data_IF_019581978952
#
_entry.id   IF_019581978952
#
_cell.length_a   1.000
_cell.length_b   1.000
_cell.length_c   1.000
_cell.angle_alpha   90.00
_cell.angle_beta   90.00
_cell.angle_gamma   90.00
#
_symmetry.space_group_name_H-M   'P 1'
#
loop_
_entity.id
_entity.type
_entity.pdbx_description
1 polymer ?
#
# COMPACT_ATOMS: atom_id res chain seq x y z
N UNK A 1 10.79 -14.51 16.02
CA UNK A 1 10.27 -15.59 15.96
C UNK A 1 9.14 -15.35 14.77
N UNK A 2 8.41 -16.27 14.65
CA UNK A 2 7.95 -16.24 13.25
C UNK A 2 7.36 -15.04 12.38
N UNK A 3 7.44 -15.07 10.75
CA UNK A 3 7.49 -13.92 10.25
C UNK A 3 6.08 -14.23 9.42
N UNK A 4 5.19 -15.68 10.14
CA UNK A 4 3.69 -15.86 9.20
C UNK A 4 2.97 -14.70 9.14
N UNK A 5 2.48 -13.90 9.90
CA UNK A 5 1.67 -12.13 10.10
C UNK A 5 2.33 -11.59 8.55
N UNK A 6 3.41 -11.67 8.10
CA UNK A 6 4.14 -10.73 7.16
C UNK A 6 3.82 -12.13 6.13
N UNK A 7 4.31 -12.76 6.14
CA UNK A 7 3.77 -13.67 4.85
C UNK A 7 2.72 -14.11 4.35
N UNK A 8 1.35 -14.10 5.63
CA UNK A 8 -0.01 -13.93 4.92
C UNK A 8 -0.52 -12.63 4.12
N UNK A 9 -0.19 -11.49 4.86
CA UNK A 9 0.07 -10.29 4.59
C UNK A 9 -0.02 -10.04 3.24
N UNK A 10 1.52 -10.20 3.07
CA UNK A 10 1.84 -10.26 1.41
C UNK A 10 1.22 -11.20 0.40
N UNK A 11 1.28 -12.42 0.63
CA UNK A 11 0.16 -13.64 -0.02
C UNK A 11 -1.06 -12.56 -0.38
N UNK A 12 -1.81 -11.63 0.98
CA UNK A 12 -2.87 -11.41 0.72
C UNK A 12 -3.22 -10.08 -0.10
N UNK A 13 -2.20 -9.15 -0.48
CA UNK A 13 -1.57 -8.48 -1.48
C UNK A 13 -1.47 -8.35 -2.65
N UNK A 14 -0.99 -10.12 -2.99
CA UNK A 14 -1.26 -9.89 -4.26
C UNK A 14 -2.16 -10.14 -5.02
N UNK A 15 -3.53 -10.08 -4.45
CA UNK A 15 -4.61 -9.73 -5.58
C UNK A 15 -4.66 -7.69 -5.16
N UNK A 16 -5.04 -7.35 -6.48
CA UNK A 16 -4.94 -5.89 -7.05
C UNK A 16 -6.02 -5.36 -6.03
N UNK A 17 -7.03 -5.87 -5.45
CA UNK A 17 -8.20 -5.09 -5.08
C UNK A 17 -7.71 -5.17 -3.28
N UNK A 18 -7.14 -6.28 -3.14
CA UNK A 18 -6.78 -6.20 -1.64
C UNK A 18 -5.57 -5.02 -1.24
N UNK A 19 -4.79 -4.99 -2.63
CA UNK A 19 -3.66 -4.30 -2.46
C UNK A 19 -4.63 -2.58 -2.29
N UNK A 20 -5.49 -2.75 -3.17
CA UNK A 20 -6.19 -1.29 -3.28
C UNK A 20 -6.84 -0.59 -2.40
N UNK A 21 -7.17 -1.64 -1.68
CA UNK A 21 -7.75 -1.19 -0.06
C UNK A 21 -6.94 -0.89 1.03
N UNK A 22 -5.69 -2.12 1.03
CA UNK A 22 -4.97 -1.60 1.83
C UNK A 22 -4.34 -0.50 2.19
N UNK A 23 -3.97 0.18 0.55
CA UNK A 23 -3.50 1.60 0.10
C UNK A 23 -4.04 2.57 1.07
N UNK A 24 -5.46 2.50 0.43
CA UNK A 24 -6.30 3.33 0.48
C UNK A 24 -6.63 3.71 1.89
N UNK A 25 -6.47 2.59 2.88
CA UNK A 25 -6.79 2.79 4.24
C UNK A 25 -5.41 3.12 4.97
N UNK A 26 -4.34 2.84 4.19
CA UNK A 26 -3.29 3.43 4.85
C UNK A 26 -3.11 5.13 4.93
N UNK A 27 -3.76 5.54 3.38
CA UNK A 27 -4.00 6.99 2.97
C UNK A 27 -4.63 7.83 4.32
N UNK A 28 -6.01 7.10 4.55
CA UNK A 28 -6.36 7.61 5.13
C UNK A 28 -5.81 8.03 6.95
N UNK A 29 -5.08 7.43 7.34
CA UNK A 29 -4.94 7.15 8.18
C UNK A 29 -3.74 8.97 8.61
N UNK A 30 -3.64 9.48 7.33
CA UNK A 30 -2.77 10.63 7.17
C UNK A 30 -0.98 10.62 7.98
N UNK A 31 -1.06 9.24 7.60
CA UNK A 31 0.34 9.73 8.64
C UNK A 31 1.52 8.88 7.20
N UNK A 32 2.66 9.48 6.49
CA UNK A 32 3.46 9.32 5.49
C UNK A 32 4.25 8.31 6.08
N UNK A 33 4.59 7.89 6.96
CA UNK A 33 5.25 6.35 7.46
C UNK A 33 4.59 5.30 7.26
N UNK A 34 3.60 5.75 7.64
CA UNK A 34 2.45 4.28 7.79
C UNK A 34 2.10 4.39 5.97
N UNK A 35 1.70 5.42 5.42
CA UNK A 35 2.06 4.73 4.03
C UNK A 35 2.73 3.88 3.80
N UNK A 36 4.14 4.58 3.50
CA UNK A 36 5.42 4.12 3.01
C UNK A 36 6.00 2.77 3.12
N UNK A 37 5.44 2.40 4.14
CA UNK A 37 5.49 0.86 4.91
C UNK A 37 4.40 0.28 3.93
N UNK A 38 3.43 0.68 4.04
CA UNK A 38 2.04 -0.30 3.48
C UNK A 38 2.62 -0.34 1.78
N UNK A 39 3.17 0.83 1.67
CA UNK A 39 3.74 1.01 -0.24
C UNK A 39 4.44 -0.15 -0.37
N UNK A 40 5.32 -0.43 0.61
CA UNK A 40 6.85 -1.29 0.23
C UNK A 40 5.91 -2.94 0.68
N UNK A 41 4.94 -2.57 1.68
CA UNK A 41 4.65 -4.21 1.18
C UNK A 41 3.76 -4.45 -0.03
N UNK A 42 3.19 -3.54 -0.15
CA UNK A 42 2.10 -4.11 -1.57
C UNK A 42 3.34 -3.98 -2.88
N UNK A 43 4.20 -2.80 -3.02
CA UNK A 43 5.28 -3.12 -4.10
C UNK A 43 5.92 -4.85 -3.71
N UNK A 44 6.28 -5.44 -2.65
CA UNK A 44 7.00 -6.78 -3.06
C UNK A 44 6.07 -7.65 -3.29
N UNK A 45 4.44 -7.54 -2.72
CA UNK A 45 3.66 -8.13 -2.61
C UNK A 45 3.25 -9.04 -4.96
N UNK A 46 3.22 -7.50 -5.34
CA UNK A 46 3.26 -7.06 -6.87
C UNK A 46 4.11 -6.98 -7.48
N UNK A 47 5.29 -6.69 -7.19
CA UNK A 47 6.14 -7.21 -7.93
C UNK A 47 6.87 -5.80 -8.64
N UNK A 48 6.67 -4.78 -7.80
CA UNK A 48 7.48 -3.57 -8.27
C UNK A 48 6.02 -2.53 -8.37
N UNK A 49 7.04 -1.32 -7.62
CA UNK A 49 6.26 -0.16 -8.03
C UNK A 49 5.04 0.39 -9.08
N UNK A 50 5.92 -0.06 -10.50
CA UNK A 50 5.51 0.24 -11.36
C UNK A 50 4.53 -0.63 -11.86
N UNK A 51 4.13 -1.80 -11.32
CA UNK A 51 3.26 -2.72 -11.81
C UNK A 51 2.22 -2.33 -11.27
N UNK A 52 2.39 -1.89 -9.19
CA UNK A 52 1.33 -1.23 -8.51
C UNK A 52 0.50 0.06 -9.72
N UNK A 53 1.10 0.55 -9.85
CA UNK A 53 0.68 1.81 -10.15
C UNK A 53 -0.77 1.73 -11.31
N UNK A 54 0.11 0.66 -11.80
CA UNK A 54 -1.07 0.17 -13.16
C UNK A 54 -2.50 -0.39 -13.00
N UNK A 55 -2.07 -0.81 -11.46
CA UNK A 55 -3.39 -1.96 -11.02
C UNK A 55 -4.48 -1.92 -9.97
N UNK A 56 -3.67 -0.63 -9.41
CA UNK A 56 -4.49 -0.07 -8.34
C UNK A 56 -5.15 1.40 -8.35
N UNK A 57 -5.90 1.93 -7.81
CA UNK A 57 -6.47 3.13 -7.90
C UNK A 57 -6.58 3.77 -6.32
N UNK A 58 -5.50 4.92 -6.30
CA UNK A 58 -5.68 4.93 -4.95
C UNK A 58 -6.58 6.43 -4.95
N UNK A 59 -6.83 7.05 -3.64
CA UNK A 59 -7.52 7.74 -3.61
C UNK A 59 -6.56 9.33 -4.12
N UNK A 60 -6.58 9.81 -4.97
CA UNK A 60 -5.44 10.88 -5.64
C UNK A 60 -5.63 12.25 -4.49
N UNK A 61 -7.09 12.91 -4.04
CA UNK A 61 -6.97 13.62 -2.54
C UNK A 61 -6.10 13.28 -1.70
N UNK A 62 -6.35 11.97 -1.12
CA UNK A 62 -6.00 11.66 0.05
C UNK A 62 -4.36 11.44 -0.26
N UNK A 63 -4.06 10.67 -1.52
CA UNK A 63 -2.91 11.06 -1.85
C UNK A 63 -1.48 12.55 -1.76
N UNK A 64 -2.32 13.09 -2.47
CA UNK A 64 -1.52 14.61 -2.72
C UNK A 64 -1.68 15.13 -1.29
N UNK A 65 -2.69 15.40 -0.85
CA UNK A 65 -2.37 15.88 1.02
C UNK A 65 -1.34 15.22 1.66
N UNK A 66 -1.22 14.04 1.37
CA UNK A 66 -0.08 13.57 2.36
C UNK A 66 1.24 14.01 1.62
N UNK A 67 1.33 13.79 0.57
CA UNK A 67 2.53 14.32 -0.13
C UNK A 67 2.57 16.37 0.33
N UNK A 68 1.88 16.35 0.08
CA UNK A 68 1.90 18.33 0.09
C UNK A 68 2.09 18.53 1.79
N UNK A 69 2.45 17.79 2.71
CA UNK A 69 2.38 17.68 4.20
C UNK A 69 4.01 17.68 4.56
N UNK A 70 4.33 17.34 3.58
CA UNK A 70 5.99 16.61 4.06
C UNK A 70 6.19 18.29 4.51
#
# INVERSE_FOLDING_TARGET
MSNAYQTDLIESLRDAREAEEYLNAALEEDDPELFLLALRNVAEAQGGVASLAEKTKLNRESLYRMLSER
#
